data_IF_855201081766
#
_entry.id   IF_855201081766
#
_cell.length_a   1.000
_cell.length_b   1.000
_cell.length_c   1.000
_cell.angle_alpha   90.00
_cell.angle_beta   90.00
_cell.angle_gamma   90.00
#
_symmetry.space_group_name_H-M   'P 1'
#
loop_
_entity.id
_entity.type
_entity.pdbx_description
1 polymer ?
#
# COMPACT_ATOMS: atom_id res chain seq x y z
N UNK A 1 12.35 -38.69 -5.41
CA UNK A 1 11.42 -38.51 -6.08
C UNK A 1 10.80 -37.13 -5.92
N UNK A 2 11.38 -35.99 -6.35
CA UNK A 2 11.30 -35.08 -5.88
C UNK A 2 12.06 -33.83 -7.39
N UNK A 3 11.85 -34.72 -8.18
CA UNK A 3 12.62 -33.97 -9.71
C UNK A 3 11.80 -33.71 -10.82
N UNK A 4 10.38 -34.71 -10.61
CA UNK A 4 9.43 -34.99 -12.19
C UNK A 4 8.29 -33.50 -12.03
N UNK A 5 8.37 -33.05 -10.74
CA UNK A 5 7.32 -32.27 -10.59
C UNK A 5 7.48 -30.79 -11.10
N UNK A 6 8.51 -30.55 -11.45
CA UNK A 6 9.46 -28.92 -11.86
C UNK A 6 9.31 -28.97 -13.30
N UNK A 7 9.59 -29.97 -13.91
CA UNK A 7 9.73 -30.20 -15.68
C UNK A 7 7.94 -30.43 -15.91
N UNK A 8 6.72 -30.88 -14.98
CA UNK A 8 5.92 -30.52 -15.44
C UNK A 8 5.07 -29.18 -15.72
N UNK A 9 5.53 -28.37 -14.59
CA UNK A 9 5.62 -26.96 -14.37
C UNK A 9 5.73 -26.25 -15.35
N UNK A 10 7.08 -26.43 -15.68
CA UNK A 10 7.95 -25.39 -16.80
C UNK A 10 7.13 -25.60 -18.12
N UNK A 11 6.79 -27.42 -18.30
CA UNK A 11 6.18 -27.61 -19.81
C UNK A 11 4.79 -27.11 -19.44
N UNK A 12 4.36 -27.16 -18.78
CA UNK A 12 2.63 -26.06 -18.75
C UNK A 12 3.05 -25.09 -19.09
N UNK A 13 3.99 -23.99 -17.93
CA UNK A 13 3.86 -22.80 -19.01
C UNK A 13 4.30 -22.64 -20.04
N UNK A 14 5.28 -23.27 -20.07
CA UNK A 14 5.84 -23.20 -22.19
C UNK A 14 4.85 -23.70 -22.57
N UNK A 15 3.87 -24.53 -22.67
CA UNK A 15 2.09 -24.93 -23.23
C UNK A 15 1.90 -23.58 -23.34
N UNK A 16 1.17 -23.36 -22.46
CA UNK A 16 0.59 -21.68 -22.20
C UNK A 16 0.78 -20.95 -23.17
N UNK A 17 2.11 -20.50 -23.24
CA UNK A 17 3.05 -19.70 -24.20
C UNK A 17 3.08 -20.03 -25.81
N UNK A 18 2.52 -21.11 -26.24
CA UNK A 18 2.47 -21.54 -27.22
C UNK A 18 0.69 -21.68 -27.72
N UNK A 19 0.02 -21.82 -26.66
CA UNK A 19 -1.40 -21.60 -26.93
C UNK A 19 -2.08 -20.50 -27.26
N UNK A 20 -1.64 -19.58 -27.87
CA UNK A 20 -2.53 -19.06 -28.17
C UNK A 20 -2.91 -19.26 -29.38
N UNK A 21 -4.50 -19.52 -29.07
CA UNK A 21 -5.45 -20.39 -29.83
C UNK A 21 -5.52 -19.27 -31.07
N UNK A 22 -5.14 -19.23 -32.60
CA UNK A 22 -5.30 -18.32 -34.13
C UNK A 22 -6.93 -18.32 -33.81
N UNK A 23 -7.84 -18.65 -33.31
CA UNK A 23 -9.30 -18.93 -33.32
C UNK A 23 -10.05 -18.36 -32.08
N UNK A 24 -9.78 -17.14 -31.92
CA UNK A 24 -10.57 -16.27 -30.81
C UNK A 24 -12.37 -15.41 -31.41
N UNK A 25 -12.73 -16.16 -30.92
CA UNK A 25 -14.24 -15.12 -31.41
C UNK A 25 -14.76 -13.88 -31.50
N UNK A 26 -15.05 -12.97 -32.63
CA UNK A 26 -15.20 -11.79 -32.59
C UNK A 26 -14.68 -10.51 -31.57
N UNK A 27 -12.96 -10.75 -31.27
CA UNK A 27 -12.97 -9.57 -30.81
C UNK A 27 -13.01 -8.11 -32.06
N UNK A 28 -13.06 -7.01 -31.09
CA UNK A 28 -13.69 -5.71 -31.78
C UNK A 28 -12.68 -5.39 -32.43
N UNK A 29 -12.71 -4.62 -33.27
CA UNK A 29 -11.45 -4.48 -34.30
C UNK A 29 -10.31 -3.53 -33.62
N UNK A 30 -10.76 -2.66 -32.40
CA UNK A 30 -10.01 -1.73 -31.58
C UNK A 30 -8.59 -2.23 -30.92
N UNK A 31 -9.40 -3.68 -30.43
CA UNK A 31 -8.05 -4.64 -29.38
C UNK A 31 -7.33 -5.33 -30.26
N UNK A 32 -7.41 -5.58 -31.90
CA UNK A 32 -6.69 -5.79 -32.67
C UNK A 32 -5.61 -4.92 -32.60
N UNK A 33 -5.72 -3.72 -33.06
CA UNK A 33 -5.05 -2.50 -33.14
C UNK A 33 -4.51 -2.39 -31.97
N UNK A 34 -4.86 -2.24 -31.13
CA UNK A 34 -4.29 -2.20 -29.66
C UNK A 34 -2.88 -3.01 -29.21
N UNK A 35 -2.89 -4.58 -29.67
CA UNK A 35 -2.16 -5.66 -29.74
C UNK A 35 -1.08 -5.72 -30.72
N UNK A 36 -1.68 -4.96 -31.75
CA UNK A 36 -0.37 -4.66 -32.69
C UNK A 36 0.47 -3.77 -32.77
N UNK A 37 -0.34 -2.63 -31.81
CA UNK A 37 0.56 -2.12 -31.32
C UNK A 37 1.63 -1.99 -30.13
N UNK A 38 1.42 -2.55 -29.44
CA UNK A 38 1.82 -3.39 -28.25
C UNK A 38 3.08 -4.42 -28.64
N UNK A 39 2.59 -4.95 -29.95
CA UNK A 39 4.03 -5.50 -30.31
C UNK A 39 4.83 -4.86 -31.10
N UNK A 40 4.41 -4.66 -31.85
CA UNK A 40 6.06 -2.86 -32.51
C UNK A 40 6.24 -2.14 -31.44
N UNK A 41 5.74 -2.35 -30.06
CA UNK A 41 6.75 -1.75 -28.87
C UNK A 41 7.98 -2.72 -28.92
N UNK A 42 9.09 -2.84 -29.67
CA UNK A 42 10.15 -3.42 -29.48
C UNK A 42 10.40 -3.13 -28.03
N UNK A 43 11.44 -4.09 -27.20
CA UNK A 43 11.87 -3.62 -25.75
C UNK A 43 12.53 -2.46 -25.84
N UNK A 44 11.93 -1.26 -25.43
CA UNK A 44 12.66 -0.49 -25.11
C UNK A 44 13.56 -0.43 -24.64
N UNK A 45 15.10 -0.72 -25.16
CA UNK A 45 15.96 -0.30 -24.43
C UNK A 45 16.10 0.87 -23.21
N UNK A 46 15.95 0.65 -22.14
CA UNK A 46 16.15 1.42 -21.05
C UNK A 46 17.12 2.00 -20.89
N UNK A 47 17.01 3.03 -21.70
CA UNK A 47 17.95 4.26 -21.64
C UNK A 47 18.64 4.46 -20.22
N UNK A 48 19.95 4.49 -19.82
CA UNK A 48 20.63 4.69 -18.41
C UNK A 48 20.37 6.51 -18.15
N UNK A 49 19.16 6.49 -17.91
CA UNK A 49 18.76 7.92 -17.36
C UNK A 49 19.62 7.56 -16.36
N UNK A 50 20.60 9.09 -16.03
CA UNK A 50 20.93 9.40 -14.78
C UNK A 50 20.06 9.70 -13.77
N UNK A 51 19.88 8.51 -12.80
CA UNK A 51 18.80 9.15 -11.74
C UNK A 51 18.76 10.26 -11.00
N UNK A 52 17.90 10.97 -11.10
CA UNK A 52 18.28 12.73 -10.22
C UNK A 52 17.86 12.23 -8.66
N UNK A 53 18.87 11.16 -8.02
CA UNK A 53 18.60 11.34 -6.52
C UNK A 53 18.29 12.30 -5.49
N UNK A 54 19.32 13.31 -5.75
CA UNK A 54 19.16 14.68 -4.84
C UNK A 54 17.90 15.64 -5.06
N UNK A 55 16.95 15.42 -6.35
CA UNK A 55 15.64 15.82 -6.99
C UNK A 55 14.81 15.44 -6.15
N UNK A 56 14.72 13.87 -6.28
CA UNK A 56 14.07 13.00 -5.71
C UNK A 56 13.38 12.71 -4.16
N UNK A 57 14.87 12.85 -3.45
CA UNK A 57 14.66 12.91 -1.57
C UNK A 57 14.66 14.29 -1.10
N UNK A 58 14.53 15.73 -2.11
CA UNK A 58 14.16 16.88 -1.54
C UNK A 58 12.60 17.09 -2.25
N UNK A 59 12.34 16.36 -3.06
CA UNK A 59 11.14 16.75 -3.57
C UNK A 59 9.90 16.79 -2.32
N UNK A 60 8.88 17.85 -1.86
CA UNK A 60 8.12 17.59 -1.00
C UNK A 60 7.09 16.62 -1.15
N UNK A 61 6.78 16.67 -2.48
CA UNK A 61 5.35 15.26 -2.98
C UNK A 61 6.10 13.90 -2.71
N UNK A 62 7.61 13.26 -2.48
CA UNK A 62 7.75 12.57 -2.45
C UNK A 62 8.42 12.10 -1.25
N UNK A 63 8.54 13.26 -0.51
CA UNK A 63 9.12 13.06 1.00
C UNK A 63 7.78 12.69 1.75
N UNK A 64 6.76 13.67 1.63
CA UNK A 64 4.98 13.15 2.14
C UNK A 64 4.60 12.00 1.75
N UNK A 65 5.04 11.13 0.91
CA UNK A 65 4.78 10.06 0.54
C UNK A 65 5.40 8.86 1.42
N UNK A 66 6.83 9.21 1.76
CA UNK A 66 7.52 8.35 2.67
C UNK A 66 6.88 8.51 4.10
N UNK A 67 6.72 9.57 4.38
CA UNK A 67 5.94 9.56 5.49
C UNK A 67 4.59 9.05 6.33
N UNK A 68 3.93 9.49 4.95
CA UNK A 68 2.42 8.12 4.58
C UNK A 68 3.20 6.99 4.67
N UNK A 69 3.96 6.46 3.96
CA UNK A 69 4.34 5.36 4.24
C UNK A 69 4.95 4.39 5.44
N UNK A 70 5.50 5.27 6.10
CA UNK A 70 6.75 5.36 7.34
C UNK A 70 5.31 4.98 8.41
N UNK A 71 4.42 6.05 8.75
CA UNK A 71 3.08 6.13 9.73
C UNK A 71 2.41 4.27 9.09
N UNK A 72 1.91 4.90 7.91
CA UNK A 72 1.11 2.92 7.93
C UNK A 72 2.08 1.80 8.33
N UNK A 73 3.04 1.85 7.85
CA UNK A 73 4.26 0.62 8.28
C UNK A 73 4.55 0.74 9.92
N UNK A 74 4.64 1.31 10.33
CA UNK A 74 4.30 1.63 11.98
C UNK A 74 3.07 0.89 12.45
N UNK A 75 1.89 1.36 11.78
CA UNK A 75 0.74 1.06 12.55
C UNK A 75 0.27 -0.55 12.07
N UNK A 76 0.33 -0.91 10.76
CA UNK A 76 0.14 -2.01 9.99
C UNK A 76 1.07 -3.24 10.98
N UNK A 77 2.16 -3.03 10.64
CA UNK A 77 3.03 -3.82 11.71
C UNK A 77 2.94 -4.33 13.08
N UNK A 78 2.03 -3.03 13.60
CA UNK A 78 2.09 -3.29 15.47
C UNK A 78 0.63 -4.01 15.37
N UNK A 79 -0.56 -3.76 14.67
CA UNK A 79 -1.40 -4.31 14.88
C UNK A 79 -1.59 -5.55 14.59
N UNK A 80 -0.81 -6.74 13.23
CA UNK A 80 -0.17 -7.58 12.79
C UNK A 80 0.19 -8.43 13.74
N UNK A 81 1.68 -7.64 14.47
CA UNK A 81 2.36 -8.56 15.60
C UNK A 81 2.03 -8.50 17.12
N UNK A 82 0.84 -7.40 17.36
CA UNK A 82 0.55 -7.56 18.83
C UNK A 82 -0.89 -7.65 19.04
N UNK A 83 -1.80 -8.28 17.79
CA UNK A 83 -2.86 -8.08 18.32
C UNK A 83 -3.27 -9.16 18.65
N UNK A 84 -3.12 -10.61 18.85
CA UNK A 84 -2.82 -11.85 19.32
C UNK A 84 -2.59 -11.83 20.66
N UNK A 85 -1.49 -10.83 20.83
CA UNK A 85 -1.19 -10.38 22.71
C UNK A 85 -2.25 -9.55 23.16
N UNK A 86 -2.40 -8.22 22.39
CA UNK A 86 -3.14 -7.73 22.89
C UNK A 86 -4.61 -8.15 23.46
N UNK A 87 -4.81 -8.88 22.74
CA UNK A 87 -6.40 -9.50 22.93
C UNK A 87 -6.63 -10.65 23.76
N UNK A 88 -4.93 -11.41 24.36
CA UNK A 88 -5.01 -12.41 24.89
C UNK A 88 -4.63 -11.86 26.29
N UNK A 89 -3.92 -10.75 26.48
CA UNK A 89 -3.50 -10.29 27.80
C UNK A 89 -4.76 -9.32 28.54
N UNK A 90 -5.97 -8.86 27.27
CA UNK A 90 -7.11 -8.23 28.40
C UNK A 90 -8.10 -8.74 28.02
N UNK A 91 -8.65 -10.13 27.61
CA UNK A 91 -9.84 -10.94 27.49
C UNK A 91 -9.90 -12.37 27.88
N UNK A 92 -8.43 -12.67 28.22
CA UNK A 92 -8.29 -13.91 28.43
C UNK A 92 -9.39 -15.18 27.62
N UNK A 93 -9.14 -15.12 26.40
CA UNK A 93 -9.91 -15.65 25.33
C UNK A 93 -9.32 -17.29 25.25
N UNK A 94 -10.18 -18.15 24.95
CA UNK A 94 -9.43 -19.14 24.33
C UNK A 94 -8.78 -19.23 23.14
N UNK A 95 -7.64 -19.82 23.10
CA UNK A 95 -6.30 -19.72 21.69
C UNK A 95 -7.36 -20.16 20.42
N UNK A 96 -8.52 -20.73 20.54
CA UNK A 96 -9.23 -20.77 19.48
C UNK A 96 -9.70 -19.80 18.95
N UNK A 97 -10.66 -19.22 19.59
CA UNK A 97 -11.27 -17.93 19.56
C UNK A 97 -10.62 -16.38 19.55
N UNK A 98 -9.36 -16.44 19.96
CA UNK A 98 -8.36 -15.69 19.93
C UNK A 98 -7.78 -15.81 18.45
N UNK A 99 -7.16 -16.43 18.38
CA UNK A 99 -6.32 -16.79 16.40
C UNK A 99 -7.93 -16.24 15.36
N UNK A 100 -9.25 -16.73 15.24
CA UNK A 100 -10.00 -16.63 14.89
C UNK A 100 -10.27 -15.01 14.69
N UNK A 101 -10.31 -14.10 16.09
CA UNK A 101 -10.32 -12.83 15.94
C UNK A 101 -9.56 -12.21 15.53
N UNK A 102 -8.03 -12.66 15.58
CA UNK A 102 -6.84 -12.00 15.12
C UNK A 102 -7.08 -12.08 13.68
N UNK A 103 -7.40 -13.23 13.05
CA UNK A 103 -7.36 -13.46 11.79
C UNK A 103 -8.85 -12.48 10.67
N UNK A 104 -10.13 -12.29 11.19
CA UNK A 104 -10.93 -11.60 11.39
C UNK A 104 -10.47 -9.92 10.14
N UNK A 105 -9.97 -9.70 10.97
CA UNK A 105 -8.77 -8.01 10.13
C UNK A 105 -8.85 -8.22 9.61
N UNK A 106 -7.76 -8.85 9.08
CA UNK A 106 -7.19 -9.05 7.80
C UNK A 106 -7.76 -9.67 6.51
N UNK A 107 -9.05 -10.41 7.01
CA UNK A 107 -10.10 -11.15 5.65
C UNK A 107 -10.75 -10.30 5.51
N UNK A 108 -11.36 -9.24 6.28
CA UNK A 108 -11.98 -8.11 6.03
C UNK A 108 -11.17 -7.00 5.02
N UNK A 109 -9.72 -7.37 5.95
CA UNK A 109 -9.22 -5.90 4.65
C UNK A 109 -8.72 -6.89 3.36
N UNK A 110 -8.97 -7.89 2.72
CA UNK A 110 -9.29 -8.29 1.89
C UNK A 110 -10.07 -8.23 1.48
N UNK A 111 -11.16 -8.32 2.03
CA UNK A 111 -12.79 -8.43 0.84
C UNK A 111 -12.87 -7.03 0.80
N UNK A 112 -12.64 -5.49 1.80
CA UNK A 112 -12.42 -4.47 1.41
C UNK A 112 -11.66 -4.00 0.44
N UNK A 113 -10.46 -4.59 0.02
CA UNK A 113 -9.88 -4.29 -1.11
C UNK A 113 -10.04 -4.05 -2.08
N UNK A 114 -11.13 -5.19 -2.65
CA UNK A 114 -11.86 -5.55 -3.81
C UNK A 114 -12.81 -4.24 -3.48
N UNK A 115 -13.53 -4.31 -2.87
CA UNK A 115 -14.45 -2.85 -2.67
C UNK A 115 -14.16 -1.11 -3.05
N UNK A 116 -12.93 -1.27 -3.24
CA UNK A 116 -12.18 0.07 -2.53
C UNK A 116 -11.72 0.37 -3.99
N UNK A 117 -11.17 -0.61 -4.68
CA UNK A 117 -10.47 -0.66 -6.09
C UNK A 117 -11.72 -0.37 -7.28
N UNK A 118 -12.98 -1.60 -7.15
CA UNK A 118 -13.87 -1.37 -7.64
C UNK A 118 -14.50 0.03 -7.49
N UNK A 119 -14.70 0.58 -6.43
CA UNK A 119 -15.49 2.11 -5.90
C UNK A 119 -14.35 3.33 -6.80
N UNK A 120 -12.98 2.87 -6.60
CA UNK A 120 -12.04 3.82 -7.15
C UNK A 120 -12.11 3.94 -8.52
N UNK A 121 -12.07 2.87 -9.42
CA UNK A 121 -12.70 2.52 -10.85
C UNK A 121 -13.88 3.10 -11.42
N UNK A 122 -14.55 2.89 -10.82
CA UNK A 122 -15.95 3.60 -11.08
C UNK A 122 -16.06 5.50 -10.48
N UNK A 123 -15.79 5.86 -9.58
CA UNK A 123 -15.28 7.27 -9.68
C UNK A 123 -14.55 7.55 -10.50
N UNK A 124 -13.29 6.79 -10.74
CA UNK A 124 -12.55 7.50 -11.98
C UNK A 124 -13.05 7.48 -13.15
N UNK A 125 -14.09 6.49 -13.55
CA UNK A 125 -14.00 6.24 -15.22
C UNK A 125 -15.51 6.64 -15.38
N UNK A 126 -16.22 6.43 -14.30
CA UNK A 126 -17.58 6.34 -15.02
C UNK A 126 -17.75 8.40 -14.24
N UNK A 127 -17.73 8.28 -13.16
CA UNK A 127 -17.92 10.08 -12.36
C UNK A 127 -17.00 10.81 -12.74
N UNK A 128 -15.79 10.30 -13.37
CA UNK A 128 -14.92 11.52 -13.93
C UNK A 128 -14.25 12.57 -13.19
N UNK A 129 -14.18 11.93 -11.74
CA UNK A 129 -13.68 12.61 -10.67
C UNK A 129 -12.26 13.11 -10.67
N UNK A 130 -11.69 13.53 -10.01
CA UNK A 130 -10.10 14.45 -10.23
C UNK A 130 -9.22 12.72 -9.87
N UNK A 131 -8.00 12.44 -10.10
CA UNK A 131 -7.12 11.58 -10.16
C UNK A 131 -7.31 12.19 -8.41
N UNK A 132 -6.74 13.25 -8.13
CA UNK A 132 -6.07 13.82 -7.13
C UNK A 132 -7.12 13.93 -5.70
N UNK A 133 -7.94 13.85 -6.18
CA UNK A 133 -9.44 13.86 -4.77
C UNK A 133 -9.55 12.06 -4.35
N UNK A 134 -9.71 11.45 -5.53
CA UNK A 134 -10.19 9.92 -5.47
C UNK A 134 -8.75 9.41 -4.80
N UNK A 135 -7.51 10.04 -4.77
CA UNK A 135 -6.45 9.52 -4.17
C UNK A 135 -6.40 10.31 -2.85
N UNK A 136 -6.13 11.40 -2.56
CA UNK A 136 -6.08 11.92 -1.68
C UNK A 136 -7.32 11.63 -0.65
N UNK A 137 -8.82 11.29 -0.80
CA UNK A 137 -9.58 10.66 -0.12
C UNK A 137 -9.40 9.37 0.28
N UNK A 138 -9.42 8.39 -0.46
CA UNK A 138 -8.76 7.09 0.04
C UNK A 138 -7.48 7.13 0.98
N UNK A 139 -6.75 7.89 0.63
CA UNK A 139 -5.37 7.71 1.76
C UNK A 139 -5.72 8.29 2.74
N UNK A 140 -6.79 9.43 3.22
CA UNK A 140 -7.54 9.81 4.24
C UNK A 140 -7.98 8.46 4.98
N UNK A 141 -8.97 8.22 3.84
CA UNK A 141 -10.03 6.84 4.83
C UNK A 141 -8.75 6.16 5.36
N UNK A 142 -7.98 5.39 4.93
CA UNK A 142 -6.84 4.45 5.17
C UNK A 142 -5.61 5.24 6.45
N UNK A 143 -5.81 6.41 6.87
CA UNK A 143 -5.14 7.07 7.73
C UNK A 143 -5.77 7.79 9.29
N UNK A 144 -6.95 8.64 8.99
CA UNK A 144 -7.67 8.92 9.65
C UNK A 144 -8.67 8.32 10.45
N UNK A 145 -9.35 7.31 9.71
CA UNK A 145 -10.44 6.40 9.81
C UNK A 145 -9.45 4.99 11.48
N UNK A 146 -8.62 4.80 11.01
CA UNK A 146 -7.36 4.03 12.02
C UNK A 146 -7.13 4.96 12.59
N UNK A 147 -6.71 6.03 12.82
CA UNK A 147 -6.51 6.91 14.05
C UNK A 147 -7.26 7.44 14.98
N UNK A 148 -8.41 7.57 14.33
CA UNK A 148 -9.73 7.55 14.72
C UNK A 148 -10.43 6.56 15.70
N UNK A 149 -10.01 5.50 15.12
CA UNK A 149 -10.60 4.16 15.73
C UNK A 149 -8.99 4.02 17.06
N UNK A 150 -8.14 3.91 17.07
CA UNK A 150 -7.10 3.99 18.12
C UNK A 150 -7.33 4.77 19.03
N UNK A 151 -8.02 5.77 18.53
CA UNK A 151 -8.37 6.79 19.99
C UNK A 151 -9.47 6.64 20.49
N UNK A 152 -10.38 6.24 19.62
CA UNK A 152 -11.52 5.26 20.54
C UNK A 152 -11.57 4.20 21.13
N UNK A 153 -10.25 3.59 20.82
CA UNK A 153 -10.23 2.45 22.09
C UNK A 153 -9.55 2.85 22.93
N UNK A 154 -9.02 4.00 23.47
CA UNK A 154 -8.60 4.78 24.43
C UNK A 154 -9.78 5.15 25.43
N UNK A 155 -10.81 5.59 24.56
CA UNK A 155 -11.81 5.80 25.44
C UNK A 155 -13.05 4.93 26.23
N UNK A 156 -12.95 3.97 25.43
CA UNK A 156 -13.36 2.70 26.08
C UNK A 156 -12.91 1.80 27.31
N UNK A 157 -13.46 1.98 28.42
CA UNK A 157 -12.92 2.11 29.82
C UNK A 157 -13.10 0.60 30.67
N UNK A 158 -14.31 0.44 30.47
CA UNK A 158 -15.28 -0.85 30.75
C UNK A 158 -14.80 -2.18 30.05
N UNK A 159 -14.67 -3.10 30.80
CA UNK A 159 -14.34 -4.51 30.55
C UNK A 159 -15.77 -5.09 29.98
N UNK A 160 -16.70 -4.75 30.08
CA UNK A 160 -18.05 -4.71 29.42
C UNK A 160 -18.31 -4.83 27.76
N UNK A 161 -17.12 -3.69 27.59
CA UNK A 161 -16.93 -3.23 25.98
C UNK A 161 -16.22 -4.05 25.29
N UNK A 162 -15.59 -4.99 25.49
CA UNK A 162 -14.88 -5.52 24.64
C UNK A 162 -15.34 -6.31 23.00
N UNK A 163 -16.38 -5.92 22.70
CA UNK A 163 -16.91 -5.90 21.27
C UNK A 163 -16.49 -4.77 20.67
N UNK A 164 -16.67 -3.23 21.40
CA UNK A 164 -16.61 -2.78 20.60
C UNK A 164 -15.20 -2.32 20.39
N UNK A 165 -14.23 -2.42 21.24
CA UNK A 165 -12.91 -2.41 20.96
C UNK A 165 -12.27 -3.46 19.93
N UNK A 166 -13.38 -4.38 19.72
CA UNK A 166 -12.75 -5.42 18.58
C UNK A 166 -13.06 -4.79 17.49
N UNK A 167 -14.44 -4.04 17.46
CA UNK A 167 -15.18 -3.99 16.34
C UNK A 167 -13.89 -2.39 15.46
N UNK A 168 -13.33 -1.54 16.40
CA UNK A 168 -12.85 -0.56 15.98
C UNK A 168 -11.28 -1.21 15.90
N UNK A 169 -10.76 -2.19 16.29
CA UNK A 169 -9.65 -3.23 15.92
C UNK A 169 -9.83 -3.90 14.21
N UNK A 170 -10.81 -4.32 14.15
CA UNK A 170 -11.42 -4.51 12.95
C UNK A 170 -11.27 -3.33 11.55
N UNK A 171 -12.37 -2.30 11.90
CA UNK A 171 -12.19 -1.09 11.54
C UNK A 171 -10.81 -0.53 11.54
N UNK A 172 -10.04 -0.59 11.91
CA UNK A 172 -8.12 0.27 11.95
C UNK A 172 -8.05 -0.68 10.23
N UNK A 173 -8.12 -1.91 10.86
CA UNK A 173 -7.13 -2.61 9.54
C UNK A 173 -7.77 -2.63 8.57
N UNK A 174 -9.10 -3.17 8.21
CA UNK A 174 -9.85 -2.86 7.18
C UNK A 174 -9.75 -1.88 6.31
N UNK A 175 -9.76 -0.83 6.56
CA UNK A 175 -9.43 0.89 5.73
C UNK A 175 -8.44 0.46 5.34
N UNK A 176 -7.24 0.25 5.79
CA UNK A 176 -5.78 -0.03 5.25
C UNK A 176 -5.76 -0.22 3.80
N UNK A 177 -6.80 -1.29 3.23
CA UNK A 177 -7.17 -1.58 1.65
C UNK A 177 -6.70 0.07 1.55
N UNK A 178 -7.57 0.64 1.48
CA UNK A 178 -7.85 2.04 0.71
C UNK A 178 -6.65 2.60 0.54
N UNK A 179 -5.42 2.21 1.20
CA UNK A 179 -4.39 2.32 1.01
C UNK A 179 -3.36 2.32 -0.05
N UNK A 180 -3.93 1.29 -0.77
CA UNK A 180 -3.01 0.19 -1.98
C UNK A 180 -4.00 1.49 -3.39
N UNK A 181 -4.64 1.95 -3.46
CA UNK A 181 -5.22 2.68 -4.20
C UNK A 181 -4.94 4.26 -4.00
N UNK A 182 -5.10 4.68 -2.85
CA UNK A 182 -4.32 6.44 -2.39
C UNK A 182 -3.41 6.31 -2.34
N UNK A 183 -2.43 5.95 -1.85
CA UNK A 183 -0.89 6.22 -1.64
C UNK A 183 -0.21 5.07 -2.59
N UNK A 184 -0.13 3.99 -2.56
CA UNK A 184 0.41 3.35 -3.24
C UNK A 184 0.94 3.00 -4.70
N UNK A 185 -0.50 3.87 -5.27
CA UNK A 185 -0.19 3.73 -6.75
C UNK A 185 0.44 5.45 -7.49
N UNK A 186 0.62 5.99 -5.82
CA UNK A 186 1.00 7.61 -5.65
C UNK A 186 2.45 7.95 -6.89
N UNK A 187 3.01 6.92 -6.54
CA UNK A 187 4.65 6.74 -6.88
C UNK A 187 4.88 6.67 -8.43
N UNK A 188 3.86 5.73 -9.52
CA UNK A 188 3.40 6.18 -10.44
C UNK A 188 2.93 7.06 -10.91
N UNK A 189 2.25 7.71 -10.24
CA UNK A 189 1.42 9.72 -10.46
C UNK A 189 2.58 10.74 -10.60
N UNK A 190 3.40 10.02 -9.63
CA UNK A 190 4.34 10.95 -9.27
C UNK A 190 5.85 10.56 -10.98
N UNK A 191 5.68 9.80 -11.30
CA UNK A 191 7.13 9.25 -12.07
C UNK A 191 6.65 8.12 -12.37
N UNK A 192 6.53 8.11 -13.97
CA UNK A 192 6.09 6.81 -14.60
C UNK A 192 7.71 5.95 -14.92
N UNK A 193 8.39 7.02 -15.26
CA UNK A 193 9.72 6.06 -15.33
C UNK A 193 10.45 5.74 -14.46
N UNK A 194 10.47 5.97 -12.95
CA UNK A 194 11.32 5.60 -11.97
C UNK A 194 10.05 4.68 -11.03
N UNK A 195 8.71 4.70 -10.97
CA UNK A 195 7.75 4.62 -10.20
C UNK A 195 7.95 3.43 -9.28
N UNK A 196 8.22 1.93 -10.46
CA UNK A 196 9.01 1.07 -9.64
C UNK A 196 10.00 1.19 -8.33
N UNK A 197 11.39 2.11 -9.15
CA UNK A 197 12.32 2.32 -7.80
C UNK A 197 11.75 3.32 -6.78
N UNK A 198 11.03 3.70 -6.88
CA UNK A 198 10.14 4.82 -5.86
C UNK A 198 9.12 3.90 -4.91
N UNK A 199 8.52 2.92 -5.43
CA UNK A 199 8.00 2.18 -4.80
C UNK A 199 8.81 0.92 -3.74
N UNK A 200 10.53 0.43 -4.61
CA UNK A 200 11.02 0.05 -3.84
C UNK A 200 11.69 0.53 -2.77
N UNK A 201 11.91 2.07 -2.72
CA UNK A 201 12.13 2.73 -1.78
C UNK A 201 11.59 3.07 -0.34
N UNK A 202 9.97 3.20 -1.03
CA UNK A 202 9.10 3.52 0.12
C UNK A 202 9.17 2.09 0.99
N UNK A 203 8.46 1.03 0.19
CA UNK A 203 8.83 0.02 0.87
C UNK A 203 10.00 -0.42 1.63
N UNK A 204 11.24 -0.38 1.88
CA UNK A 204 12.52 -0.69 2.39
C UNK A 204 11.87 0.07 3.88
N UNK A 205 11.43 1.48 3.57
CA UNK A 205 11.38 2.29 4.64
C UNK A 205 10.10 1.66 5.76
N UNK A 206 8.88 1.22 4.71
CA UNK A 206 7.70 0.57 5.78
C UNK A 206 7.89 -0.97 6.28
N UNK A 207 8.93 -1.57 5.71
CA UNK A 207 9.70 -2.69 6.06
C UNK A 207 10.54 -2.74 7.32
N UNK A 208 11.26 -1.43 7.32
CA UNK A 208 11.89 -0.96 8.54
C UNK A 208 11.29 -0.59 9.62
N UNK A 209 10.08 0.04 9.47
CA UNK A 209 9.20 0.11 10.76
C UNK A 209 9.13 -1.38 11.03
N UNK A 210 8.55 -2.28 10.48
CA UNK A 210 8.17 -3.68 11.01
C UNK A 210 9.16 -4.54 11.72
N UNK A 211 10.49 -3.82 11.89
CA UNK A 211 11.38 -3.95 13.14
C UNK A 211 11.40 -3.42 13.85
N UNK A 212 11.36 -2.20 13.91
CA UNK A 212 11.16 -1.35 14.97
C UNK A 212 9.57 -1.18 15.79
N UNK A 213 8.64 -1.71 15.07
CA UNK A 213 7.09 -2.05 15.55
C UNK A 213 7.48 -3.09 17.31
N UNK A 214 7.66 -3.98 16.79
CA UNK A 214 8.10 -4.63 18.45
C UNK A 214 8.65 -4.41 19.17
N UNK A 215 9.79 -3.66 18.94
CA UNK A 215 10.72 -2.85 19.92
C UNK A 215 9.96 -1.86 20.46
N UNK A 216 9.47 -1.08 19.77
CA UNK A 216 8.90 0.15 20.84
C UNK A 216 7.58 -0.48 21.91
N UNK A 217 6.86 -1.32 21.23
CA UNK A 217 6.06 -1.95 21.62
C UNK A 217 6.31 -2.69 23.11
N UNK A 218 7.97 -3.28 23.00
CA UNK A 218 8.23 -4.01 24.31
C UNK A 218 8.90 -3.12 24.96
N UNK A 219 8.88 -1.71 24.85
CA UNK A 219 9.80 -0.84 25.50
C UNK A 219 8.58 0.00 26.16
N UNK A 220 7.72 -0.01 25.78
CA UNK A 220 5.85 0.95 25.84
C UNK A 220 5.57 -0.12 26.86
N UNK A 221 5.27 -1.39 26.07
CA UNK A 221 4.09 -1.87 27.00
C UNK A 221 5.05 -3.11 27.92
N UNK A 222 5.34 -2.70 29.23
CA UNK A 222 6.27 -3.93 30.12
C UNK A 222 5.03 -4.94 30.55
N UNK A 223 3.49 -4.57 30.85
CA UNK A 223 2.71 -5.24 31.24
C UNK A 223 1.64 -5.40 30.51
N UNK A 224 1.25 -6.43 29.78
CA UNK A 224 0.46 -6.68 28.93
C UNK A 224 -1.11 -6.64 29.48
N UNK A 225 -1.08 -6.75 30.32
CA UNK A 225 -2.73 -6.34 30.70
C UNK A 225 -2.84 -5.30 31.24
N UNK A 226 -1.67 -4.43 31.25
CA UNK A 226 -2.05 -2.84 31.84
C UNK A 226 -2.33 -2.34 30.31
N UNK A 227 -3.74 -1.75 30.17
CA UNK A 227 -4.51 -1.34 29.62
C UNK A 227 -4.05 0.46 28.96
N UNK A 228 -3.28 0.66 30.32
CA UNK A 228 -2.74 2.43 30.34
C UNK A 228 -1.73 2.04 29.22
N UNK A 229 -0.65 1.02 29.23
CA UNK A 229 0.49 1.18 27.86
C UNK A 229 0.14 1.00 26.61
N UNK A 230 -0.66 0.07 27.00
CA UNK A 230 -1.32 0.01 25.27
C UNK A 230 -1.84 1.07 24.77
N UNK A 231 -2.66 2.01 25.45
CA UNK A 231 -2.89 3.49 25.25
C UNK A 231 -2.07 4.54 25.04
N UNK A 232 -1.19 4.36 25.27
CA UNK A 232 -0.02 5.24 24.81
C UNK A 232 0.51 4.81 23.21
N UNK A 233 1.02 3.47 23.50
CA UNK A 233 1.06 3.21 21.98
C UNK A 233 0.15 3.83 20.64
N UNK A 234 -1.01 3.61 21.28
CA UNK A 234 -2.37 3.61 20.25
C UNK A 234 -2.69 5.39 20.15
N UNK A 235 -2.13 6.12 20.78
CA UNK A 235 -2.12 7.49 20.69
C UNK A 235 -0.43 7.79 19.81
N UNK A 236 0.34 7.15 19.99
CA UNK A 236 1.04 7.74 18.97
C UNK A 236 1.06 7.67 18.11
N UNK A 237 0.45 6.11 17.42
CA UNK A 237 0.42 5.42 16.12
C UNK A 237 -0.77 6.42 15.64
N UNK A 238 -1.79 6.78 16.47
CA UNK A 238 -2.65 7.98 15.83
C UNK A 238 -1.97 9.26 15.62
N UNK A 239 -0.85 9.66 16.32
CA UNK A 239 -0.51 10.83 15.98
C UNK A 239 0.16 11.26 14.71
N UNK A 240 0.88 10.06 14.63
CA UNK A 240 1.70 9.68 13.48
C UNK A 240 0.89 9.70 11.86
N UNK A 241 -0.31 9.01 12.12
CA UNK A 241 -1.21 8.73 11.00
C UNK A 241 -1.86 9.97 10.84
N UNK A 242 -2.46 10.46 11.68
CA UNK A 242 -2.35 12.24 11.82
C UNK A 242 -1.63 13.41 10.89
N UNK A 243 -0.66 13.26 11.41
CA UNK A 243 -0.02 14.60 11.30
C UNK A 243 0.85 13.71 9.90
N UNK A 244 1.14 12.33 9.68
CA UNK A 244 1.67 12.16 7.96
C UNK A 244 0.42 12.27 7.12
N UNK A 245 -0.73 12.09 7.16
CA UNK A 245 -1.98 12.32 6.28
C UNK A 245 -2.04 13.95 5.97
N UNK A 246 -2.19 14.88 7.38
CA UNK A 246 -2.29 16.57 6.87
C UNK A 246 -1.34 16.31 6.21
N UNK A 247 -0.10 16.43 6.57
CA UNK A 247 0.94 16.90 5.27
C UNK A 247 0.84 16.22 4.03
N UNK A 248 -0.10 15.12 3.64
CA UNK A 248 0.03 14.36 2.47
C UNK A 248 -1.32 15.10 1.83
N UNK A 249 -2.09 15.73 2.32
CA UNK A 249 -3.00 16.82 1.96
C UNK A 249 -2.61 18.06 1.03
N UNK A 250 -1.63 18.36 2.38
CA UNK A 250 -1.27 20.02 1.73
C UNK A 250 0.01 19.58 0.22
N UNK A 251 0.77 18.90 0.39
CA UNK A 251 2.29 18.42 -0.12
C UNK A 251 2.04 17.46 -1.14
N UNK A 252 1.12 16.43 -1.18
CA UNK A 252 0.79 15.50 -1.77
C UNK A 252 0.18 16.18 -3.43
N UNK A 253 1.20 15.48 -4.35
CA UNK A 253 0.75 15.93 -5.55
C UNK A 253 0.45 14.38 -6.66
N UNK A 254 -0.36 14.20 -7.52
CA UNK A 254 -0.69 13.53 -8.13
C UNK A 254 -0.50 13.24 -9.81
N UNK A 255 0.81 14.42 -10.21
CA UNK A 255 0.90 14.64 -11.57
C UNK A 255 2.27 13.96 -11.40
N UNK A 256 3.17 13.81 -12.69
CA UNK A 256 4.55 13.78 -13.06
C UNK A 256 5.50 15.20 -12.40
N UNK A 257 6.26 14.51 -11.76
CA UNK A 257 7.35 16.17 -10.85
C UNK A 257 8.29 15.70 -12.12
N UNK A 258 9.23 16.84 -12.20
CA UNK A 258 9.86 17.78 -13.21
C UNK A 258 11.03 17.00 -13.10
N UNK A 259 11.68 16.09 -11.98
CA UNK A 259 12.63 15.05 -12.12
C UNK A 259 12.26 13.83 -12.91
N UNK A 260 11.06 13.77 -12.95
CA UNK A 260 11.04 12.12 -13.86
C UNK A 260 11.29 12.28 -15.68
N UNK A 261 11.83 13.78 -16.58
CA UNK A 261 12.31 14.02 -17.57
C UNK A 261 13.55 12.62 -17.72
N UNK A 262 13.65 11.64 -18.85
CA UNK A 262 14.78 11.19 -19.10
C UNK A 262 15.29 11.99 -20.18
N UNK A 263 16.65 12.50 -19.92
CA UNK A 263 17.29 13.53 -20.97
C UNK A 263 17.72 12.59 -22.29
N UNK A 264 17.24 12.87 -23.30
CA UNK A 264 17.53 12.70 -24.35
C UNK A 264 18.89 13.06 -24.91
N UNK A 265 19.80 11.73 -25.28
CA UNK A 265 20.65 12.29 -25.26
C UNK A 265 20.85 13.30 -26.67
N UNK A 266 21.64 14.42 -26.50
CA UNK A 266 22.15 15.44 -27.65
C UNK A 266 22.03 14.87 -29.02
N UNK A 267 20.98 14.62 -29.66
CA UNK A 267 21.51 14.45 -31.29
C UNK A 267 23.26 14.69 -31.47
N UNK A 268 23.90 14.12 -32.07
CA UNK A 268 25.01 14.75 -32.20
C UNK A 268 25.16 14.82 -33.65
N UNK A 269 25.04 15.93 -33.47
CA UNK A 269 25.05 17.54 -34.51
C UNK A 269 26.27 16.30 -35.34
N UNK A 270 25.75 15.34 -36.49
CA UNK A 270 27.02 15.15 -37.48
C UNK A 270 26.18 16.50 -38.63
N UNK A 271 27.38 17.30 -38.07
CA UNK A 271 28.09 18.36 -39.06
C UNK A 271 29.00 17.69 -39.21
N UNK A 272 28.58 17.06 -40.68
CA UNK A 272 29.66 16.52 -41.90
C UNK A 272 29.54 17.27 -43.12
N UNK A 273 30.42 18.53 -43.10
CA UNK A 273 30.62 19.33 -44.65
C UNK A 273 31.09 18.29 -45.35
#
# INVERSE_FOLDING_TARGET
MCRSRWHLVVCILANLRRRVPAEMPVYCSTELTLLAEITVVAPTEKRKARIPWCAILTSAPYLVLVLVKLSHGLSIFTLMQQIPLYINGLYDYEIHVNALLSALPFFLMFVTSHLVTFTAHYLLVVRKCSLALVRKSLNTVSTWVPAAAFVAMTLIRSEEQVTANIICLIVAVMTYAAAAVGSSLNHIDLSPNFGGMLVGMTNMVMTGMGVISPIAVAEVVKDENDRSQWNIIFLIIAALLFLGNLLYLFFGKMVAQPWDEIEAPAERSTLIM
#
